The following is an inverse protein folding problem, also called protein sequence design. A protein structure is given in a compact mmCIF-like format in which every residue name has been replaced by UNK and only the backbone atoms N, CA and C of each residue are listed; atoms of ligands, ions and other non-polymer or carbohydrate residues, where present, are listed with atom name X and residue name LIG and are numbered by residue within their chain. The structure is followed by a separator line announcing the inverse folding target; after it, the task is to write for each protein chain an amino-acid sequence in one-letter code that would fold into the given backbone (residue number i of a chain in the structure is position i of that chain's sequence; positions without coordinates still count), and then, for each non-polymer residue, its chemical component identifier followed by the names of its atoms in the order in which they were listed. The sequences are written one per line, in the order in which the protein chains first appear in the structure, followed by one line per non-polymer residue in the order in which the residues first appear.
data_IF_939393080593
#
_entry.id   IF_939393080593
#
_cell.length_a   1.000
_cell.length_b   1.000
_cell.length_c   1.000
_cell.angle_alpha   90.00
_cell.angle_beta   90.00
_cell.angle_gamma   90.00
#
_symmetry.space_group_name_H-M   'P 1'
#
loop_
_entity.id
_entity.type
_entity.pdbx_description
1 polymer ?
#
# COMPACT_ATOMS: atom_id res chain seq x y z
N UNK A 1 10.47 -15.67 7.30
CA UNK A 1 9.44 -14.20 7.22
C UNK A 1 9.30 -13.53 6.19
N UNK A 2 8.15 -13.16 5.71
CA UNK A 2 7.80 -12.47 4.27
C UNK A 2 8.34 -10.90 4.91
N UNK A 3 9.33 -10.33 3.72
CA UNK A 3 8.98 -9.08 3.89
C UNK A 3 7.81 -8.11 4.00
N UNK A 4 7.56 -7.07 5.19
CA UNK A 4 6.51 -6.17 5.14
C UNK A 4 7.29 -5.07 4.77
N UNK A 5 6.38 -4.42 3.87
CA UNK A 5 6.53 -2.47 3.53
C UNK A 5 6.40 -1.51 4.51
N UNK A 6 6.73 -1.00 4.84
CA UNK A 6 5.53 0.54 5.21
C UNK A 6 4.97 1.83 4.00
N UNK A 7 4.21 2.05 4.26
CA UNK A 7 3.45 3.51 3.52
C UNK A 7 4.45 3.91 2.80
N UNK A 8 5.74 4.50 3.47
CA UNK A 8 6.72 5.25 2.92
C UNK A 8 7.19 4.50 1.66
N UNK A 9 7.81 3.21 1.62
CA UNK A 9 8.22 2.31 0.82
C UNK A 9 7.57 1.96 -0.33
N UNK A 10 5.83 2.11 0.01
CA UNK A 10 4.78 1.61 -1.30
C UNK A 10 4.97 2.47 -1.85
N UNK A 11 5.14 3.43 -1.19
CA UNK A 11 4.60 5.33 -2.47
C UNK A 11 5.95 5.37 -3.29
N UNK A 12 7.04 4.89 -2.59
CA UNK A 12 8.00 4.98 -3.57
C UNK A 12 8.41 4.04 -4.86
N UNK A 13 7.47 3.08 -4.28
CA UNK A 13 7.82 1.44 -5.66
C UNK A 13 6.53 2.05 -6.33
N UNK A 14 5.65 2.61 -6.23
CA UNK A 14 4.29 3.18 -7.01
C UNK A 14 4.76 4.63 -7.72
N UNK A 15 5.89 5.27 -7.13
CA UNK A 15 5.98 6.15 -7.62
C UNK A 15 5.10 8.08 -7.37
N UNK A 16 4.42 7.44 -6.29
CA UNK A 16 3.21 8.69 -6.21
C UNK A 16 3.21 9.12 -4.71
N UNK A 17 2.78 10.16 -4.74
CA UNK A 17 2.85 10.80 -3.19
C UNK A 17 2.09 10.04 -1.95
N UNK A 18 2.08 10.46 -0.91
CA UNK A 18 1.30 9.49 0.27
C UNK A 18 -0.25 10.36 0.23
N UNK A 19 0.12 11.72 -0.21
CA UNK A 19 -1.95 12.17 -0.06
C UNK A 19 -2.42 11.23 -1.31
N UNK A 20 -1.81 10.86 -2.42
CA UNK A 20 -2.76 10.04 -3.27
C UNK A 20 -2.86 8.98 -3.06
N UNK A 21 -1.96 7.95 -2.27
CA UNK A 21 -2.32 7.04 -1.74
C UNK A 21 -3.28 6.79 -0.94
N UNK A 22 -3.51 8.10 0.04
CA UNK A 22 -4.82 8.23 1.02
C UNK A 22 -6.44 8.20 0.20
N UNK A 23 -5.67 9.53 -0.66
CA UNK A 23 -7.22 9.81 -1.72
C UNK A 23 -7.83 8.20 -2.27
N UNK A 24 -6.68 7.53 -2.89
CA UNK A 24 -7.22 6.02 -3.48
C UNK A 24 -7.97 5.29 -2.62
N UNK A 25 -7.18 5.06 -1.33
CA UNK A 25 -7.97 4.60 -0.26
C UNK A 25 -9.42 4.76 0.54
N UNK A 26 -9.46 6.18 0.63
CA UNK A 26 -10.50 6.54 0.62
C UNK A 26 -11.94 6.88 -0.35
N UNK A 27 -11.01 6.39 -1.40
CA UNK A 27 -12.00 6.69 -2.81
C UNK A 27 -11.96 5.48 -3.06
N UNK A 28 -12.14 4.17 -2.53
CA UNK A 28 -11.97 2.42 -2.46
C UNK A 28 -11.81 2.29 -3.97
N UNK A 29 -10.72 3.02 -4.59
CA UNK A 29 -9.96 2.40 -6.04
C UNK A 29 -8.88 1.62 -5.58
N UNK A 30 -8.26 1.69 -4.56
CA UNK A 30 -7.37 0.65 -3.95
C UNK A 30 -8.16 -0.19 -2.42
N UNK A 31 -7.60 -1.45 -2.47
CA UNK A 31 -7.85 -1.87 -1.16
C UNK A 31 -7.33 -1.15 0.35
N UNK A 32 -7.85 -1.62 1.45
CA UNK A 32 -7.12 -0.75 2.83
C UNK A 32 -6.01 -1.55 3.02
N UNK A 33 -5.17 -0.87 3.48
CA UNK A 33 -3.83 -1.21 3.89
C UNK A 33 -4.19 -2.51 5.00
N UNK A 34 -3.60 -3.86 4.87
CA UNK A 34 -3.73 -4.32 6.49
C UNK A 34 -2.96 -3.80 7.30
N UNK A 35 -3.36 -3.99 8.42
CA UNK A 35 -2.74 -3.30 9.66
C UNK A 35 -2.49 -4.53 10.74
N UNK A 36 -1.66 -4.56 11.34
CA UNK A 36 -1.21 -5.29 12.63
C UNK A 36 -1.65 -5.51 13.49
N UNK A 37 -2.05 -6.66 14.37
CA UNK A 37 -3.03 -6.42 15.14
C UNK A 37 -2.45 -7.08 16.54
N UNK A 38 -1.22 -6.49 16.77
CA UNK A 38 -0.19 -6.51 18.10
C UNK A 38 0.01 -4.88 17.97
N UNK A 39 0.38 -4.28 17.24
CA UNK A 39 0.68 -2.89 17.49
C UNK A 39 -0.46 -1.92 16.29
N UNK A 40 -1.27 -2.52 15.94
CA UNK A 40 -2.66 -1.60 14.49
C UNK A 40 -1.62 -0.82 13.29
N UNK A 41 -0.62 -1.24 13.26
CA UNK A 41 0.46 -0.10 12.00
C UNK A 41 -0.17 -0.86 10.72
N UNK A 42 0.02 -0.16 9.79
CA UNK A 42 -0.27 -0.34 8.87
C UNK A 42 0.89 -1.14 8.24
N UNK A 43 1.09 -2.51 7.44
CA UNK A 43 1.68 -2.99 6.86
C UNK A 43 1.51 -3.61 5.15
N UNK A 44 2.51 -3.77 4.19
CA UNK A 44 2.19 -4.31 3.07
C UNK A 44 2.93 -5.44 2.70
N UNK A 45 2.33 -6.32 2.07
CA UNK A 45 3.19 -7.55 1.88
C UNK A 45 3.71 -7.52 0.26
N UNK A 46 4.07 -8.18 -0.72
CA UNK A 46 4.64 -8.48 -1.83
C UNK A 46 3.75 -8.27 -2.59
N UNK A 47 2.38 -9.27 -2.42
CA UNK A 47 1.32 -9.64 -3.18
C UNK A 47 0.03 -8.45 -3.22
N UNK A 48 0.34 -7.61 -1.92
CA UNK A 48 -0.02 -6.08 -1.62
C UNK A 48 0.21 -5.24 -3.18
N UNK A 49 1.51 -5.16 -2.91
CA UNK A 49 2.28 -4.31 -3.89
C UNK A 49 2.23 -4.59 -5.36
N UNK A 50 2.09 -6.22 -5.29
CA UNK A 50 1.64 -6.57 -6.75
C UNK A 50 0.33 -6.06 -7.36
N UNK A 51 -0.75 -6.12 -6.25
CA UNK A 51 -2.23 -5.91 -6.61
C UNK A 51 -2.24 -4.09 -6.50
N UNK A 52 -1.34 -3.94 -6.14
CA UNK A 52 -1.52 -2.39 -6.17
C UNK A 52 -1.20 -1.52 -7.52
N UNK A 53 0.04 -2.20 -8.03
CA UNK A 53 0.35 -2.26 -9.25
C UNK A 53 -0.77 -2.33 -10.73
N UNK A 54 -1.13 -3.54 -10.59
CA UNK A 54 -2.38 -3.98 -11.16
C UNK A 54 -3.43 -3.03 -11.28
N UNK A 55 -4.14 -2.56 -10.39
CA UNK A 55 -4.70 -1.13 -10.11
C UNK A 55 -4.52 -0.14 -10.25
N UNK A 56 -3.78 0.47 -10.63
CA UNK A 56 -3.22 1.80 -10.47
C UNK A 56 -2.23 1.85 -12.18
N UNK A 57 -1.70 0.82 -12.43
CA UNK A 57 -0.98 1.11 -13.79
C UNK A 57 0.19 1.12 -13.17
N UNK A 58 1.09 1.37 -12.93
CA UNK A 58 1.92 2.29 -12.22
C UNK A 58 3.11 1.30 -11.46
N UNK A 59 4.35 1.21 -12.01
CA UNK A 59 5.68 0.53 -11.19
C UNK A 59 5.99 -0.45 -11.91
#
# INVERSE_FOLDING_TARGET
MEKRYLISEVIKILQIGRKTYYRWEKDKLIPPARRDKLSNYRYFTKKDIERLKKITGRG
#
